data_IF_033267906841
#
_entry.id   IF_033267906841
#
_cell.length_a   1.000
_cell.length_b   1.000
_cell.length_c   1.000
_cell.angle_alpha   90.00
_cell.angle_beta   90.00
_cell.angle_gamma   90.00
#
_symmetry.space_group_name_H-M   'P 1'
#
loop_
_entity.id
_entity.type
_entity.pdbx_description
1 polymer ?
#
# COMPACT_ATOMS: atom_id res chain seq x y z
N UNK A 1 -11.38 6.11 -13.97
CA UNK A 1 -10.53 7.01 -14.41
C UNK A 1 -9.54 6.70 -15.65
N UNK A 2 -9.61 8.23 -16.59
CA UNK A 2 -9.07 7.89 -18.22
C UNK A 2 -6.89 7.74 -17.73
N UNK A 3 -6.81 8.25 -16.52
CA UNK A 3 -5.41 8.65 -15.67
C UNK A 3 -5.14 8.37 -14.72
N UNK A 4 -6.01 7.78 -13.48
CA UNK A 4 -5.56 7.38 -12.52
C UNK A 4 -5.95 5.76 -12.40
N UNK A 5 -5.42 5.48 -11.18
CA UNK A 5 -5.28 3.62 -11.08
C UNK A 5 -5.40 3.79 -9.37
N UNK A 6 -5.99 2.92 -8.84
CA UNK A 6 -5.62 1.97 -7.29
C UNK A 6 -5.63 0.69 -7.51
N UNK A 7 -4.37 0.13 -6.54
CA UNK A 7 -4.25 -1.46 -6.73
C UNK A 7 -3.36 -1.55 -5.27
N UNK A 8 -2.89 -2.67 -5.58
CA UNK A 8 -2.39 -3.04 -4.17
C UNK A 8 -0.89 -4.31 -4.34
N UNK A 9 0.03 -4.50 -3.53
CA UNK A 9 1.30 -5.28 -3.67
C UNK A 9 1.47 -5.71 -2.00
N UNK A 10 1.77 -6.70 -2.53
CA UNK A 10 2.47 -7.16 -1.13
C UNK A 10 3.95 -7.63 -1.30
N UNK A 11 4.96 -6.80 -0.54
CA UNK A 11 6.39 -6.64 -0.24
C UNK A 11 6.59 -7.62 0.63
N UNK A 12 7.42 -8.92 0.76
CA UNK A 12 8.37 -9.41 1.93
C UNK A 12 9.66 -8.45 2.44
N UNK A 13 9.73 -8.51 3.62
CA UNK A 13 10.66 -7.97 4.14
C UNK A 13 12.39 -8.36 3.47
N UNK A 14 13.18 -7.46 3.09
CA UNK A 14 13.68 -6.97 2.26
C UNK A 14 13.81 -7.63 0.47
N UNK A 15 12.48 -7.88 0.10
CA UNK A 15 11.99 -8.47 -0.95
C UNK A 15 11.60 -6.37 -1.76
N UNK A 16 11.52 -6.81 -3.10
CA UNK A 16 11.13 -6.25 -3.91
C UNK A 16 10.09 -6.23 -4.83
N UNK A 17 9.10 -5.14 -5.44
CA UNK A 17 8.17 -5.65 -6.63
C UNK A 17 8.29 -4.54 -7.12
N UNK A 18 7.99 -4.30 -8.81
CA UNK A 18 7.69 -3.54 -10.05
C UNK A 18 6.34 -3.43 -10.34
N UNK A 19 5.64 -4.46 -10.01
CA UNK A 19 4.44 -4.30 -10.57
C UNK A 19 3.26 -4.64 -9.48
N UNK A 20 2.17 -4.42 -9.59
CA UNK A 20 0.83 -4.28 -8.59
C UNK A 20 -0.65 -4.42 -9.46
N UNK A 21 -1.57 -5.29 -8.46
CA UNK A 21 -2.32 -5.59 -8.96
C UNK A 21 -3.55 -4.80 -8.88
N UNK A 22 -4.34 -4.27 -10.18
CA UNK A 22 -5.35 -3.47 -10.06
C UNK A 22 -6.89 -3.39 -9.40
N UNK A 23 -7.27 -3.08 -8.87
CA UNK A 23 -8.23 -3.04 -8.20
C UNK A 23 -9.90 -3.29 -8.72
N UNK A 24 -10.48 -4.48 -8.63
CA UNK A 24 -11.64 -5.28 -9.22
C UNK A 24 -11.16 -5.57 -10.34
N UNK A 25 -10.37 -7.03 -10.24
CA UNK A 25 -9.45 -8.08 -11.17
C UNK A 25 -9.16 -7.49 -12.67
N UNK A 26 -9.06 -5.97 -12.92
CA UNK A 26 -8.48 -5.11 -14.12
C UNK A 26 -6.76 -6.12 -13.93
N UNK A 27 -6.40 -6.97 -13.78
CA UNK A 27 -4.75 -7.46 -13.87
C UNK A 27 -4.07 -6.56 -13.35
N UNK A 28 -2.91 -6.38 -13.75
CA UNK A 28 -1.42 -6.59 -13.30
C UNK A 28 -1.20 -5.08 -14.02
N UNK A 29 -0.12 -4.36 -13.24
CA UNK A 29 0.18 -2.93 -14.00
C UNK A 29 1.68 -2.72 -13.23
N UNK A 30 2.62 -2.72 -14.31
CA UNK A 30 3.81 -2.02 -13.73
C UNK A 30 4.37 -0.76 -13.53
N UNK A 31 5.34 -0.53 -12.39
CA UNK A 31 5.50 0.86 -12.13
C UNK A 31 6.28 1.73 -12.38
N UNK A 32 7.22 1.07 -13.22
CA UNK A 32 8.10 1.41 -13.95
C UNK A 32 9.23 2.02 -13.00
N UNK A 33 9.24 1.17 -12.11
CA UNK A 33 10.52 1.52 -11.16
C UNK A 33 10.63 0.18 -9.66
N UNK A 34 11.34 -0.22 -9.10
CA UNK A 34 10.89 -1.55 -8.13
C UNK A 34 10.49 -0.54 -6.13
N UNK A 35 9.79 -1.04 -5.93
CA UNK A 35 9.55 -0.85 -4.36
C UNK A 35 10.15 -2.09 -3.71
N UNK A 36 11.10 -1.44 -2.98
CA UNK A 36 11.80 -2.76 -1.69
C UNK A 36 11.16 -2.17 0.05
N UNK A 37 11.24 -3.22 0.49
CA UNK A 37 10.90 -3.14 2.23
C UNK A 37 12.18 -3.18 2.68
N UNK A 38 12.91 -2.62 3.10
CA UNK A 38 14.43 -2.78 3.41
C UNK A 38 13.59 -3.21 5.14
N UNK A 39 13.08 -3.56 5.89
CA UNK A 39 12.66 -3.61 6.90
C UNK A 39 11.27 -3.12 7.26
N UNK A 40 10.41 -4.37 8.10
CA UNK A 40 9.17 -3.90 8.28
C UNK A 40 9.13 -4.64 10.17
N UNK A 41 8.22 -3.70 10.86
CA UNK A 41 7.87 -3.48 12.35
C UNK A 41 6.44 -3.21 12.40
N UNK A 42 6.41 -4.28 12.95
CA UNK A 42 4.80 -4.57 13.92
C UNK A 42 5.09 -4.11 15.52
N UNK A 43 4.72 -2.94 16.21
CA UNK A 43 4.19 -3.12 17.48
C UNK A 43 2.82 -3.69 17.97
N UNK A 44 2.74 -4.05 18.82
CA UNK A 44 1.44 -4.74 19.75
C UNK A 44 1.40 -4.06 20.90
N UNK A 45 0.25 -3.72 21.73
CA UNK A 45 0.10 -3.26 22.35
C UNK A 45 -0.13 -4.60 23.30
N UNK A 46 0.12 -4.74 25.00
CA UNK A 46 -0.68 -5.32 26.13
C UNK A 46 -1.28 -6.60 25.74
N UNK A 47 -2.56 -6.03 25.13
CA UNK A 47 -3.73 -6.93 24.25
C UNK A 47 -3.13 -8.08 22.88
N UNK A 48 -2.07 -7.88 22.52
CA UNK A 48 -1.62 -8.73 21.68
C UNK A 48 -1.72 -8.05 19.93
N UNK A 49 -3.16 -6.82 20.27
CA UNK A 49 -3.38 -5.83 19.15
C UNK A 49 -2.13 -5.19 18.48
N UNK A 50 -2.27 -4.84 17.44
CA UNK A 50 -1.40 -4.13 16.87
C UNK A 50 -1.53 -3.00 16.95
N UNK A 51 -0.64 -2.22 17.25
CA UNK A 51 -0.25 -0.96 17.74
C UNK A 51 0.23 0.49 16.71
N UNK A 52 1.19 -0.34 16.11
CA UNK A 52 1.72 0.26 14.84
C UNK A 52 2.70 -0.66 13.69
N UNK A 53 2.37 -0.25 12.47
CA UNK A 53 3.15 -1.04 11.51
C UNK A 53 3.63 0.13 10.79
N UNK A 54 4.85 -0.19 10.58
CA UNK A 54 6.27 0.62 10.11
C UNK A 54 7.00 -0.02 8.81
N UNK A 55 7.12 0.28 7.44
CA UNK A 55 7.77 -0.26 6.87
C UNK A 55 8.81 0.93 6.42
N UNK A 56 9.79 0.76 6.29
CA UNK A 56 11.24 1.23 6.13
C UNK A 56 11.20 0.90 4.55
N UNK A 57 11.06 1.72 3.30
CA UNK A 57 10.71 0.95 1.57
C UNK A 57 11.84 2.24 0.92
N UNK A 58 12.33 1.28 0.10
CA UNK A 58 13.52 2.03 -0.77
C UNK A 58 12.73 1.97 -2.64
N UNK A 59 13.13 3.03 -3.55
CA UNK A 59 12.81 3.22 -4.51
C UNK A 59 13.35 3.63 -5.10
N UNK A 60 13.54 2.56 -6.24
CA UNK A 60 14.82 2.25 -7.00
C UNK A 60 14.05 2.24 -8.83
N UNK A 61 15.34 2.91 -9.31
CA UNK A 61 15.09 3.00 -11.01
C UNK A 61 15.83 2.67 -11.53
N UNK A 62 15.95 1.28 -12.10
CA UNK A 62 17.45 0.44 -13.26
C UNK A 62 18.10 0.09 -11.49
N UNK A 63 17.93 -0.39 -10.95
CA UNK A 63 18.57 -0.71 -9.99
C UNK A 63 19.76 0.53 -8.81
N UNK A 64 19.36 1.66 -9.43
CA UNK A 64 19.29 2.93 -8.65
C UNK A 64 18.73 3.22 -7.62
N UNK A 65 19.30 3.18 -6.36
CA UNK A 65 18.16 4.13 -5.52
C UNK A 65 17.93 5.45 -5.63
N UNK A 66 16.96 5.90 -5.60
CA UNK A 66 16.55 6.74 -6.03
C UNK A 66 15.52 7.76 -5.02
N UNK A 67 15.24 7.31 -3.89
CA UNK A 67 14.53 7.83 -2.73
C UNK A 67 14.06 6.49 -1.73
N UNK A 68 14.17 6.79 -0.58
CA UNK A 68 13.98 6.25 1.01
C UNK A 68 13.00 7.14 1.84
N UNK A 69 11.94 5.95 2.45
CA UNK A 69 11.05 6.92 3.21
C UNK A 69 10.55 5.64 4.02
N UNK A 70 9.68 6.27 5.75
CA UNK A 70 9.02 5.88 5.75
C UNK A 70 7.83 5.57 6.24
N UNK A 71 7.21 4.22 5.59
CA UNK A 71 5.84 4.41 6.04
C UNK A 71 4.96 3.75 7.05
N UNK A 72 3.87 4.55 7.00
CA UNK A 72 2.93 4.24 8.98
C UNK A 72 1.70 4.31 8.10
N UNK A 73 0.83 3.75 9.28
CA UNK A 73 -0.80 4.32 9.02
C UNK A 73 -1.01 6.10 8.97
N UNK A 74 -1.61 6.15 8.30
CA UNK A 74 -1.74 7.49 7.75
C UNK A 74 -0.86 8.42 7.70
N UNK A 75 0.59 7.61 7.87
CA UNK A 75 1.50 8.68 6.76
C UNK A 75 2.23 7.92 5.56
N UNK A 76 1.33 8.40 4.47
CA UNK A 76 1.68 8.04 3.34
C UNK A 76 2.72 8.27 2.48
N UNK A 77 3.52 7.47 1.83
CA UNK A 77 4.38 7.92 0.53
C UNK A 77 4.75 8.54 -0.59
N UNK A 78 5.06 9.19 -0.81
CA UNK A 78 4.33 10.05 -2.63
C UNK A 78 5.92 9.52 -3.16
N UNK A 79 6.05 8.84 -4.39
CA UNK A 79 7.55 8.93 -5.33
C UNK A 79 6.68 8.75 -6.54
N UNK A 80 6.87 9.58 -8.03
CA UNK A 80 6.91 9.55 -9.05
C UNK A 80 5.54 9.83 -9.41
N UNK A 81 4.76 11.04 -8.48
CA UNK A 81 3.60 10.88 -8.34
C UNK A 81 2.33 9.79 -8.08
N UNK A 82 2.76 8.99 -7.57
CA UNK A 82 2.10 7.28 -7.28
C UNK A 82 2.09 7.37 -5.77
N UNK A 83 1.14 7.07 -4.83
CA UNK A 83 0.74 7.38 -3.08
C UNK A 83 1.16 6.25 -2.92
N UNK A 84 1.66 5.61 -1.80
CA UNK A 84 1.83 4.17 -1.05
C UNK A 84 1.13 4.70 0.22
N UNK A 85 0.20 3.62 0.41
CA UNK A 85 -0.50 3.44 1.93
C UNK A 85 -0.16 2.60 2.63
N UNK A 86 0.02 2.21 3.86
CA UNK A 86 0.19 0.88 4.93
C UNK A 86 -1.03 0.25 4.43
N UNK A 87 -1.70 -0.61 4.19
CA UNK A 87 -2.95 -1.24 3.75
C UNK A 87 -3.24 -2.39 5.02
N UNK A 88 -2.05 -3.37 4.75
CA UNK A 88 -1.97 -4.57 5.63
C UNK A 88 -0.55 -5.27 5.81
N UNK A 89 -1.10 -6.43 6.80
CA UNK A 89 0.85 -7.19 6.60
C UNK A 89 -0.07 -8.52 6.75
N UNK A 90 1.02 -9.58 6.67
CA UNK A 90 0.76 -10.97 7.29
C UNK A 90 1.99 -11.74 7.50
N UNK A 91 2.06 -12.60 8.26
CA UNK A 91 3.24 -13.48 8.07
C UNK A 91 3.20 -14.73 6.85
N UNK A 92 4.53 -14.77 6.87
CA UNK A 92 4.75 -15.52 5.75
C UNK A 92 6.13 -16.69 6.48
N UNK A 93 6.09 -17.84 5.78
CA UNK A 93 7.20 -18.94 6.24
C UNK A 93 8.28 -18.21 5.35
N UNK A 94 9.65 -17.53 6.24
CA UNK A 94 11.29 -17.32 6.25
C UNK A 94 11.88 -18.23 5.81
N UNK A 95 12.82 -18.52 6.54
CA UNK A 95 13.93 -19.12 6.45
C UNK A 95 13.58 -20.27 7.50
N UNK A 96 13.82 -21.40 6.70
CA UNK A 96 14.20 -22.61 7.73
C UNK A 96 15.59 -23.09 8.01
N UNK A 97 15.48 -23.31 9.29
CA UNK A 97 16.57 -24.24 10.01
C UNK A 97 16.82 -25.57 9.93
N UNK A 98 17.81 -26.20 9.21
CA UNK A 98 17.79 -27.73 8.56
C UNK A 98 19.21 -27.96 9.90
N UNK A 99 19.04 -28.94 10.28
CA UNK A 99 20.06 -29.68 10.70
C UNK A 99 20.30 -30.90 9.50
N UNK A 100 21.39 -31.24 9.01
CA UNK A 100 21.57 -31.94 7.76
C UNK A 100 22.45 -32.88 8.62
N UNK A 101 22.57 -34.50 8.86
CA UNK A 101 23.29 -35.61 9.45
C UNK A 101 23.80 -36.64 8.57
N UNK A 102 25.36 -36.90 8.56
CA UNK A 102 25.57 -37.91 7.88
C UNK A 102 27.03 -37.90 7.37
N UNK A 103 27.34 -39.37 6.93
CA UNK A 103 28.69 -39.21 6.71
C UNK A 103 29.91 -38.91 8.30
N UNK A 104 29.15 -38.71 9.59
CA UNK A 104 29.64 -38.59 10.75
C UNK A 104 29.77 -36.49 11.04
N UNK A 105 29.04 -35.99 10.46
CA UNK A 105 29.07 -34.68 10.56
C UNK A 105 27.27 -34.48 10.76
N UNK A 106 27.07 -33.47 11.59
CA UNK A 106 26.05 -33.05 11.68
C UNK A 106 25.93 -31.16 10.99
N UNK A 107 25.59 -30.35 10.21
CA UNK A 107 25.34 -29.25 9.30
C UNK A 107 24.01 -29.11 9.47
N UNK A 108 24.25 -27.70 10.26
CA UNK A 108 23.01 -26.31 10.24
C UNK A 108 23.29 -25.55 9.07
N UNK A 109 21.71 -25.88 7.79
CA UNK A 109 21.80 -24.75 7.16
C UNK A 109 20.45 -24.26 7.24
N UNK A 110 20.79 -22.59 6.84
CA UNK A 110 19.48 -22.03 7.09
C UNK A 110 19.15 -22.04 5.35
N UNK A 111 17.94 -21.34 5.23
CA UNK A 111 17.76 -21.34 4.02
C UNK A 111 16.07 -21.07 3.35
N UNK A 112 15.74 -20.80 1.97
CA UNK A 112 14.24 -19.97 1.61
C UNK A 112 14.01 -21.08 0.79
N UNK A 113 12.35 -21.10 0.80
CA UNK A 113 11.40 -21.42 -0.81
C UNK A 113 12.28 -21.32 -1.67
N UNK A 114 12.74 -22.35 -2.34
CA UNK A 114 13.39 -21.99 -3.94
C UNK A 114 14.62 -21.79 -4.02
N UNK A 115 15.66 -22.01 -2.66
CA UNK A 115 16.98 -21.61 -2.43
C UNK A 115 17.29 -23.17 -2.63
N UNK A 116 19.00 -23.10 -3.30
CA UNK A 116 19.60 -24.31 -3.54
C UNK A 116 20.68 -24.20 -2.95
N UNK A 117 21.53 -25.55 -2.83
CA UNK A 117 22.57 -25.65 -1.87
C UNK A 117 23.02 -26.78 -1.90
N UNK A 118 24.19 -27.49 -2.16
CA UNK A 118 25.11 -28.43 -2.40
C UNK A 118 25.76 -28.69 -1.28
N UNK A 119 25.17 -30.43 -1.09
CA UNK A 119 25.89 -31.48 0.49
C UNK A 119 26.55 -32.34 -0.22
N UNK A 120 27.23 -33.76 0.53
CA UNK A 120 28.16 -34.10 -0.51
C UNK A 120 29.31 -34.42 -0.76
N UNK A 121 30.07 -33.18 -0.89
CA UNK A 121 30.70 -32.49 -1.67
C UNK A 121 30.89 -32.30 -2.99
N UNK A 122 29.25 -31.60 -3.40
CA UNK A 122 28.79 -31.28 -4.02
C UNK A 122 28.19 -32.17 -5.15
N UNK A 123 28.34 -33.62 -4.67
CA UNK A 123 27.95 -34.50 -5.13
C UNK A 123 25.84 -34.57 -5.25
N UNK A 124 25.65 -34.06 -4.45
CA UNK A 124 24.34 -33.89 -4.35
C UNK A 124 23.45 -32.25 -4.04
N UNK A 125 22.76 -31.68 -4.87
CA UNK A 125 21.92 -30.95 -4.35
C UNK A 125 20.67 -30.62 -3.68
N UNK A 126 20.28 -30.15 -2.54
CA UNK A 126 19.06 -29.78 -1.66
C UNK A 126 18.30 -28.77 -2.69
N UNK A 127 17.51 -28.94 -2.87
CA UNK A 127 16.15 -27.60 -2.75
C UNK A 127 15.12 -27.59 -2.10
N UNK A 128 14.93 -26.12 -1.35
CA UNK A 128 13.61 -26.12 -0.72
C UNK A 128 12.61 -25.73 -1.72
N UNK A 129 11.73 -26.94 -2.29
CA UNK A 129 10.74 -26.56 -2.59
C UNK A 129 9.03 -26.16 -2.24
N UNK A 130 9.18 -26.55 -0.83
CA UNK A 130 7.92 -26.05 -0.10
C UNK A 130 8.17 -25.69 1.52
N UNK A 131 7.26 -24.53 2.18
CA UNK A 131 7.50 -24.77 3.31
C UNK A 131 6.09 -24.60 4.04
N UNK A 132 5.73 -24.90 5.09
CA UNK A 132 3.94 -24.93 5.87
C UNK A 132 4.55 -24.75 7.03
N UNK A 133 4.14 -23.61 7.22
CA UNK A 133 3.75 -23.25 9.04
C UNK A 133 2.82 -24.78 9.59
N UNK A 134 1.85 -25.37 8.68
CA UNK A 134 0.95 -26.20 9.61
C UNK A 134 0.46 -27.25 8.44
N UNK A 135 1.58 -28.49 8.17
CA UNK A 135 1.13 -29.23 7.01
C UNK A 135 0.33 -30.44 7.90
N UNK A 136 -1.37 -30.57 7.05
CA UNK A 136 -2.20 -31.63 7.62
C UNK A 136 -2.30 -31.23 9.29
N UNK A 137 -2.06 -30.65 9.84
CA UNK A 137 -2.74 -29.97 11.35
C UNK A 137 -1.50 -31.28 12.58
N UNK A 138 -0.26 -31.31 11.59
CA UNK A 138 0.94 -32.09 11.99
C UNK A 138 2.23 -31.12 12.40
N UNK A 139 1.91 -29.67 12.38
CA UNK A 139 2.87 -28.61 12.24
C UNK A 139 3.46 -28.03 11.20
N UNK A 140 4.48 -27.78 11.07
CA UNK A 140 5.92 -27.34 10.43
C UNK A 140 6.15 -28.44 9.59
N UNK A 141 6.59 -27.67 8.69
CA UNK A 141 7.07 -28.86 7.29
C UNK A 141 7.57 -28.14 6.67
N UNK A 142 8.52 -28.54 6.17
CA UNK A 142 9.36 -28.16 5.02
C UNK A 142 9.34 -29.40 3.80
N UNK A 143 9.05 -29.14 2.22
CA UNK A 143 9.49 -30.34 1.61
C UNK A 143 10.82 -29.69 0.54
N UNK A 144 11.51 -30.81 0.63
CA UNK A 144 12.85 -30.44 -0.01
C UNK A 144 12.70 -31.85 -1.25
N UNK A 145 13.38 -30.99 -2.02
CA UNK A 145 13.90 -31.51 -2.86
C UNK A 145 15.25 -32.29 -3.33
N UNK A 146 15.78 -33.20 -3.21
CA UNK A 146 16.98 -33.87 -3.76
C UNK A 146 17.83 -34.34 -5.10
N UNK A 147 18.66 -33.97 -5.87
CA UNK A 147 19.05 -33.99 -7.27
C UNK A 147 20.55 -34.85 -6.83
N UNK A 148 20.65 -36.11 -7.11
CA UNK A 148 22.34 -36.35 -7.27
C UNK A 148 22.27 -37.25 -8.65
N UNK A 149 23.15 -37.06 -9.47
CA UNK A 149 23.43 -37.31 -11.51
C UNK A 149 21.58 -37.34 -11.33
N UNK A 150 21.42 -38.39 -12.10
CA UNK A 150 19.83 -39.03 -12.78
C UNK A 150 18.57 -38.83 -11.57
N UNK A 151 19.35 -39.11 -10.47
CA UNK A 151 18.17 -39.22 -9.56
C UNK A 151 17.77 -38.48 -8.33
N UNK A 152 15.96 -38.11 -8.75
CA UNK A 152 15.68 -36.83 -8.28
C UNK A 152 14.70 -37.30 -7.26
N UNK A 153 14.37 -37.27 -5.88
CA UNK A 153 13.85 -37.69 -4.92
C UNK A 153 12.85 -36.36 -4.01
N UNK A 154 12.05 -36.06 -3.59
CA UNK A 154 11.50 -35.28 -2.91
C UNK A 154 10.94 -35.71 -1.66
N UNK A 155 10.97 -35.38 -0.64
CA UNK A 155 10.25 -35.53 0.60
C UNK A 155 9.83 -34.61 1.58
N UNK A 156 9.18 -34.92 2.66
CA UNK A 156 9.12 -33.74 3.72
C UNK A 156 9.51 -33.96 5.23
N UNK A 157 10.18 -32.89 5.85
CA UNK A 157 10.93 -32.94 6.88
C UNK A 157 9.77 -32.01 7.83
N UNK A 158 9.73 -32.84 8.75
CA UNK A 158 8.42 -32.49 10.03
C UNK A 158 9.43 -32.02 10.98
N UNK A 159 9.00 -30.94 11.50
CA UNK A 159 9.48 -30.43 12.87
C UNK A 159 9.44 -31.00 14.03
N UNK A 160 8.05 -31.67 14.36
CA UNK A 160 7.58 -33.07 15.07
C UNK A 160 7.44 -34.29 14.86
N UNK A 161 8.50 -34.91 13.84
CA UNK A 161 8.15 -36.30 13.37
C UNK A 161 7.73 -36.84 14.27
N UNK A 162 8.49 -36.86 15.50
CA UNK A 162 8.53 -37.92 16.95
C UNK A 162 6.95 -37.81 17.31
N UNK A 163 6.34 -37.23 17.40
CA UNK A 163 5.44 -36.84 18.17
C UNK A 163 4.40 -37.75 17.16
N UNK A 164 4.41 -37.18 15.83
CA UNK A 164 3.97 -37.75 14.93
C UNK A 164 3.52 -38.95 14.90
N UNK A 165 4.86 -39.88 14.67
CA UNK A 165 5.13 -41.07 14.49
C UNK A 165 4.64 -41.71 16.05
N UNK A 166 4.66 -41.30 16.95
CA UNK A 166 4.30 -41.92 18.13
C UNK A 166 2.39 -41.52 18.22
N UNK A 167 2.16 -40.67 17.62
CA UNK A 167 0.29 -40.73 16.94
C UNK A 167 -0.34 -41.73 16.22
N UNK A 168 1.00 -42.03 15.31
CA UNK A 168 0.35 -42.48 13.58
C UNK A 168 2.04 -43.57 13.61
N UNK A 169 2.02 -44.56 14.72
CA UNK A 169 3.07 -45.72 14.38
C UNK A 169 3.07 -46.14 12.66
N UNK A 170 4.16 -45.88 12.22
CA UNK A 170 4.93 -46.76 11.13
C UNK A 170 4.80 -45.28 10.30
N UNK A 171 3.89 -44.35 9.93
CA UNK A 171 3.76 -43.32 9.30
C UNK A 171 4.67 -43.53 8.19
N UNK A 172 6.11 -43.04 8.87
CA UNK A 172 7.20 -42.96 7.95
C UNK A 172 7.57 -43.77 6.94
N UNK A 173 6.95 -45.16 7.16
CA UNK A 173 7.24 -46.63 6.35
C UNK A 173 6.19 -46.27 5.15
N UNK A 174 4.93 -46.19 5.77
CA UNK A 174 3.61 -46.59 4.61
C UNK A 174 3.35 -45.01 4.11
N UNK A 175 4.24 -44.30 4.23
CA UNK A 175 4.52 -42.80 3.35
C UNK A 175 5.98 -42.15 3.46
N UNK A 176 6.65 -42.98 2.26
CA UNK A 176 7.96 -42.89 2.09
C UNK A 176 8.43 -41.21 1.77
N UNK A 177 7.11 -40.58 1.61
CA UNK A 177 7.89 -39.07 1.27
C UNK A 177 7.64 -38.18 2.86
N UNK A 178 7.53 -38.77 3.98
CA UNK A 178 7.68 -38.35 5.37
C UNK A 178 8.80 -38.96 5.75
N UNK A 179 9.41 -39.57 5.08
CA UNK A 179 11.10 -40.34 5.74
C UNK A 179 11.77 -39.09 5.20
N UNK A 180 12.33 -38.58 6.46
CA UNK A 180 13.45 -37.50 6.47
C UNK A 180 15.00 -37.97 6.05
N UNK A 181 14.93 -39.33 6.19
CA UNK A 181 16.20 -40.33 5.87
C UNK A 181 16.38 -40.74 4.77
N UNK A 182 15.42 -40.36 3.77
CA UNK A 182 14.88 -41.20 2.52
C UNK A 182 16.42 -40.87 1.61
N UNK A 183 16.95 -39.96 1.53
CA UNK A 183 18.35 -40.03 1.04
C UNK A 183 19.50 -40.63 1.66
N UNK A 184 19.47 -41.97 1.95
CA UNK A 184 20.42 -42.36 3.02
C UNK A 184 22.37 -42.15 2.65
N UNK A 185 23.06 -41.71 3.36
CA UNK A 185 23.61 -41.69 4.36
C UNK A 185 23.03 -40.42 5.11
N UNK A 186 22.35 -39.46 4.76
CA UNK A 186 21.65 -38.15 5.33
C UNK A 186 20.63 -38.65 5.86
N UNK A 187 20.28 -37.92 7.18
CA UNK A 187 19.10 -37.55 7.48
C UNK A 187 18.83 -35.90 7.71
N UNK A 188 17.66 -35.73 7.48
CA UNK A 188 17.11 -33.96 7.71
C UNK A 188 16.58 -33.98 9.01
N UNK A 189 16.71 -32.64 9.32
CA UNK A 189 15.55 -32.29 10.79
C UNK A 189 15.50 -30.97 10.69
N UNK A 190 14.07 -30.70 10.64
CA UNK A 190 14.06 -29.61 10.68
C UNK A 190 13.78 -28.35 11.89
N UNK A 191 14.41 -28.26 12.71
CA UNK A 191 15.04 -27.15 13.66
C UNK A 191 13.93 -26.23 13.94
N UNK A 192 13.07 -25.14 12.79
CA UNK A 192 12.64 -24.37 12.73
C UNK A 192 12.16 -24.08 11.38
N UNK A 193 11.12 -22.95 11.10
CA UNK A 193 10.73 -22.22 10.25
C UNK A 193 10.64 -20.79 10.98
N UNK A 194 11.58 -19.45 10.48
CA UNK A 194 11.54 -18.46 11.19
C UNK A 194 10.00 -17.44 10.55
N UNK A 195 9.46 -16.53 10.96
CA UNK A 195 8.57 -16.22 10.63
C UNK A 195 8.91 -14.86 9.79
N UNK A 196 9.06 -14.95 8.68
CA UNK A 196 9.03 -13.57 7.60
C UNK A 196 7.94 -12.77 7.81
N UNK A 197 7.68 -11.26 7.90
CA UNK A 197 6.29 -10.53 7.33
C UNK A 197 6.27 -9.77 6.00
N UNK A 198 5.52 -9.66 5.26
CA UNK A 198 5.61 -8.94 4.49
C UNK A 198 4.37 -7.72 5.04
N UNK A 199 4.54 -6.26 3.93
CA UNK A 199 3.94 -5.20 3.94
C UNK A 199 3.05 -5.65 2.86
N UNK A 200 1.78 -5.68 3.11
CA UNK A 200 0.79 -4.84 1.89
C UNK A 200 0.46 -3.84 2.26
N UNK A 201 0.67 -3.08 0.65
CA UNK A 201 0.59 -1.44 0.20
C UNK A 201 -0.47 -1.89 -0.90
N UNK A 202 -1.45 -0.48 -0.21
CA UNK A 202 -1.94 0.31 -1.74
C UNK A 202 -1.47 1.24 -2.06
N UNK A 203 -1.44 1.51 -3.50
CA UNK A 203 -0.89 2.45 -4.49
C UNK A 203 -1.98 2.69 -4.97
N UNK A 204 -1.72 4.39 -5.41
CA UNK A 204 -2.76 4.81 -6.06
C UNK A 204 -2.16 5.89 -6.36
N UNK A 205 -2.73 6.79 -7.93
CA UNK A 205 -2.71 7.29 -8.58
C UNK A 205 -3.56 8.05 -8.96
N UNK A 206 -3.97 9.64 -9.00
CA UNK A 206 -5.18 10.42 -8.73
C UNK A 206 -4.79 11.87 -9.30
N UNK A 207 -4.67 11.73 -10.38
CA UNK A 207 -4.50 13.25 -11.13
C UNK A 207 -5.75 14.41 -10.86
N UNK A 208 -6.85 13.46 -10.57
CA UNK A 208 -7.80 14.39 -10.46
C UNK A 208 -7.94 15.08 -9.50
N UNK A 209 -7.30 15.02 -7.88
CA UNK A 209 -7.50 15.74 -6.76
C UNK A 209 -6.82 17.11 -6.60
N UNK A 210 -6.05 17.42 -7.64
CA UNK A 210 -6.07 19.27 -7.87
C UNK A 210 -6.93 19.89 -8.24
N UNK A 211 -7.74 19.34 -9.83
CA UNK A 211 -8.60 19.69 -10.22
C UNK A 211 -10.04 20.15 -9.39
N UNK A 212 -10.61 18.94 -8.75
CA UNK A 212 -11.29 18.93 -7.28
C UNK A 212 -10.97 19.83 -6.23
N UNK A 213 -9.63 19.94 -6.02
CA UNK A 213 -9.30 21.26 -4.70
C UNK A 213 -9.45 22.53 -5.71
N UNK A 214 -8.86 22.82 -6.82
CA UNK A 214 -9.51 24.34 -7.60
C UNK A 214 -10.76 23.97 -7.49
N UNK A 215 -12.03 23.34 -7.90
CA UNK A 215 -13.14 23.44 -8.18
C UNK A 215 -13.90 23.90 -6.70
N UNK A 216 -13.42 23.03 -5.73
CA UNK A 216 -14.01 23.47 -4.32
C UNK A 216 -13.83 25.13 -3.92
N UNK A 217 -12.46 25.45 -4.40
CA UNK A 217 -12.48 26.77 -3.49
C UNK A 217 -12.80 27.37 -5.04
N UNK A 218 -12.79 27.79 -5.84
CA UNK A 218 -14.17 28.34 -6.78
C UNK A 218 -15.48 28.59 -6.44
N UNK A 219 -15.92 27.40 -5.70
CA UNK A 219 -17.58 27.38 -5.17
C UNK A 219 -17.72 28.35 -3.66
N UNK A 220 -16.59 28.11 -3.08
CA UNK A 220 -16.34 28.71 -1.54
C UNK A 220 -16.31 30.40 -2.20
N UNK A 221 -15.13 30.81 -2.91
CA UNK A 221 -14.99 32.38 -3.63
C UNK A 221 -16.20 32.75 -4.05
N UNK A 222 -17.37 31.89 -4.79
CA UNK A 222 -18.15 32.60 -5.67
C UNK A 222 -19.41 32.58 -3.98
N UNK A 223 -19.21 31.99 -3.59
CA UNK A 223 -20.23 31.86 -2.36
C UNK A 223 -19.99 33.07 -1.62
N UNK A 224 -18.41 33.50 -1.50
CA UNK A 224 -18.30 34.42 -0.60
C UNK A 224 -18.64 35.85 -1.42
N UNK A 225 -18.05 36.24 -2.76
CA UNK A 225 -19.09 36.71 -3.65
C UNK A 225 -20.26 37.35 -3.80
N UNK A 226 -21.35 36.12 -3.57
CA UNK A 226 -22.52 36.30 -3.42
C UNK A 226 -23.05 36.90 -2.06
N UNK A 227 -22.59 36.61 -1.20
CA UNK A 227 -23.11 36.88 0.01
C UNK A 227 -22.46 38.60 0.65
N UNK A 228 -21.29 38.62 -0.18
CA UNK A 228 -20.36 39.88 0.54
C UNK A 228 -20.46 41.21 -0.66
N UNK A 229 -21.41 40.56 -1.90
CA UNK A 229 -21.46 41.36 -2.52
C UNK A 229 -23.11 42.24 -2.42
N UNK A 230 -23.28 43.47 -2.92
CA UNK A 230 -24.76 44.27 -2.32
C UNK A 230 -24.95 44.41 -3.39
N UNK A 231 -26.09 43.77 -4.07
CA UNK A 231 -27.23 44.08 -5.11
C UNK A 231 -28.08 45.43 -5.16
N UNK A 232 -27.70 46.14 -6.10
CA UNK A 232 -28.40 47.66 -5.75
C UNK A 232 -29.37 47.53 -7.03
N UNK A 233 -30.41 48.38 -7.31
CA UNK A 233 -30.59 48.64 -8.43
C UNK A 233 -30.87 49.90 -8.45
N UNK A 234 -30.88 50.88 -9.12
CA UNK A 234 -31.31 52.44 -9.57
C UNK A 234 -32.42 52.69 -10.78
N UNK A 235 -33.24 53.25 -10.08
CA UNK A 235 -34.66 53.02 -11.54
C UNK A 235 -34.61 54.55 -11.01
N UNK A 236 -34.74 55.15 -12.96
CA UNK A 236 -34.87 56.52 -12.99
C UNK A 236 -35.95 56.81 -14.04
N UNK A 237 -36.75 57.45 -13.39
CA UNK A 237 -38.56 57.47 -14.24
C UNK A 237 -38.26 59.25 -14.52
N UNK A 238 -38.21 59.55 -15.97
CA UNK A 238 -38.24 61.04 -16.40
C UNK A 238 -39.74 61.19 -17.14
N UNK A 239 -40.47 61.95 -16.74
CA UNK A 239 -41.76 62.61 -16.94
C UNK A 239 -41.78 64.14 -17.74
N UNK A 240 -42.65 64.21 -18.42
CA UNK A 240 -42.37 65.57 -19.36
C UNK A 240 -44.27 66.01 -19.14
N UNK A 241 -44.14 67.12 -18.65
CA UNK A 241 -45.91 67.77 -18.46
C UNK A 241 -45.47 69.13 -18.72
N UNK A 242 -45.97 69.91 -19.57
CA UNK A 242 -46.37 71.19 -19.41
C UNK A 242 -45.19 72.24 -19.57
N UNK A 243 -43.46 71.66 -20.85
CA UNK A 243 -42.63 72.14 -20.61
C UNK A 243 -41.82 72.20 -19.75
N UNK A 244 -41.91 71.10 -18.18
CA UNK A 244 -41.59 71.17 -17.06
C UNK A 244 -40.95 69.14 -17.31
N UNK A 245 -40.01 68.94 -17.08
CA UNK A 245 -39.30 67.73 -16.86
C UNK A 245 -39.17 67.51 -15.47
N UNK A 246 -40.07 66.44 -14.88
CA UNK A 246 -39.60 65.56 -13.92
C UNK A 246 -38.84 64.58 -13.77
N UNK A 247 -37.97 64.13 -13.06
CA UNK A 247 -37.26 63.00 -12.83
C UNK A 247 -37.38 62.54 -11.53
N UNK A 248 -37.86 61.32 -11.33
CA UNK A 248 -38.09 60.69 -10.16
C UNK A 248 -36.81 59.45 -10.43
N UNK A 249 -36.30 59.86 -9.08
CA UNK A 249 -34.88 58.48 -8.91
C UNK A 249 -35.16 57.86 -7.48
N UNK A 250 -35.64 56.15 -7.80
CA UNK A 250 -35.29 55.42 -6.26
C UNK A 250 -34.68 53.96 -6.91
N UNK A 251 -34.30 53.58 -5.52
CA UNK A 251 -33.53 52.21 -5.41
C UNK A 251 -33.70 51.40 -4.83
N UNK A 252 -33.48 50.38 -4.87
CA UNK A 252 -34.19 48.69 -4.48
C UNK A 252 -32.17 48.32 -3.71
N UNK A 253 -31.43 47.78 -2.75
CA UNK A 253 -30.68 46.93 -2.82
C UNK A 253 -31.36 46.20 -1.23
N UNK A 254 -30.03 44.88 -1.60
CA UNK A 254 -30.52 43.36 -0.64
C UNK A 254 -29.80 43.66 0.64
N UNK A 255 -29.12 44.70 0.83
CA UNK A 255 -27.81 44.70 1.75
C UNK A 255 -27.76 46.66 1.71
N UNK A 256 -27.30 47.28 2.79
CA UNK A 256 -26.72 48.62 3.46
C UNK A 256 -27.31 49.91 2.46
N UNK A 257 -28.80 49.74 2.88
CA UNK A 257 -29.52 50.73 2.32
C UNK A 257 -29.05 52.52 2.44
N UNK A 258 -28.22 52.73 3.54
CA UNK A 258 -27.28 54.00 3.95
C UNK A 258 -26.60 53.93 2.54
N UNK A 259 -25.28 53.78 1.86
CA UNK A 259 -25.16 53.66 0.71
C UNK A 259 -25.90 53.93 -0.97
N UNK A 260 -26.77 53.21 -0.73
CA UNK A 260 -28.01 53.40 -1.84
C UNK A 260 -28.52 54.35 -1.86
N UNK A 261 -28.53 55.17 -0.67
CA UNK A 261 -29.17 56.75 -0.43
C UNK A 261 -28.00 57.41 -0.79
N UNK A 262 -27.08 57.02 -0.09
CA UNK A 262 -25.80 58.40 -0.66
C UNK A 262 -25.80 58.38 -2.20
N UNK A 263 -25.29 57.53 -2.87
CA UNK A 263 -25.43 57.06 -4.02
C UNK A 263 -26.98 57.89 -4.90
N UNK A 264 -28.01 57.65 -4.87
CA UNK A 264 -29.21 58.01 -4.88
C UNK A 264 -28.94 59.94 -5.09
N UNK A 265 -28.93 60.19 -3.54
CA UNK A 265 -28.34 62.00 -3.27
C UNK A 265 -27.04 62.82 -3.83
N UNK A 266 -26.34 61.68 -4.80
CA UNK A 266 -25.04 62.03 -5.31
C UNK A 266 -25.45 62.03 -7.15
N UNK A 267 -26.17 61.08 -7.30
CA UNK A 267 -27.43 61.51 -9.20
C UNK A 267 -27.89 62.67 -8.51
N UNK A 268 -28.62 62.64 -7.74
CA UNK A 268 -29.43 64.06 -7.31
C UNK A 268 -29.07 65.79 -7.64
N UNK A 269 -28.10 65.41 -7.03
CA UNK A 269 -26.74 66.55 -6.87
C UNK A 269 -26.01 66.88 -8.57
N UNK A 270 -25.74 66.05 -8.94
CA UNK A 270 -25.02 66.27 -10.22
C UNK A 270 -26.07 66.41 -10.99
N UNK A 271 -27.19 66.14 -11.11
CA UNK A 271 -27.89 66.47 -12.01
C UNK A 271 -28.79 68.40 -11.88
N UNK A 272 -29.09 68.56 -10.33
CA UNK A 272 -29.17 69.93 -10.25
C UNK A 272 -27.82 70.62 -10.44
N UNK A 273 -26.63 70.28 -10.71
CA UNK A 273 -25.30 71.27 -11.38
C UNK A 273 -24.38 71.39 -9.95
N UNK A 274 -25.38 70.96 -8.45
CA UNK A 274 -24.40 71.15 -7.60
C UNK A 274 -22.83 70.07 -7.24
N UNK A 275 -21.85 70.77 -7.87
CA UNK A 275 -20.40 70.47 -7.68
C UNK A 275 -20.60 70.20 -5.98
N UNK A 276 -20.02 68.16 -6.12
CA UNK A 276 -19.35 67.69 -5.08
C UNK A 276 -18.42 68.47 -4.13
#
# INVERSE_FOLDING_TARGET
SLLGFEGHVNIPEGGSADTIELRGGKGEMKLGFDVRCDDFNVEFYDSGMPRLYRSDLSFLKNGDLRARGVLMVNHPLEFEGIRFYQSTYGAVPGEVVLTITGKGQRVEKRARQGERFAIDGGKARVEILRVEGNLMRMGPAVKIGITAGDKALAFWVFKFIEAIEQQNPGITRQVPQFNAGLYSPYLFALEGIETSFYTGLKVSRDPGVPIVGAGAFLLVAGFLLTFFSSHRQVFVRVDRRHGRVRIAVAGRCNRDAVKLDREIGRIIRLYRGETA
#
